data_IF_681623633948
#
_entry.id   IF_681623633948
#
_cell.length_a   1.000
_cell.length_b   1.000
_cell.length_c   1.000
_cell.angle_alpha   90.00
_cell.angle_beta   90.00
_cell.angle_gamma   90.00
#
_symmetry.space_group_name_H-M   'P 1'
#
loop_
_entity.id
_entity.type
_entity.pdbx_description
1 polymer ?
#
# COMPACT_ATOMS: atom_id res chain seq x y z
N UNK A 1 -6.66 -21.83 1.58
CA UNK A 1 -5.85 -21.70 1.13
C UNK A 1 -5.24 -20.35 1.01
N UNK A 2 -3.91 -19.85 1.17
CA UNK A 2 -3.25 -18.22 0.79
C UNK A 2 -3.27 -17.90 -0.48
N UNK A 3 -3.81 -16.86 -0.40
CA UNK A 3 -3.67 -15.97 -2.10
C UNK A 3 -2.05 -15.34 -2.19
N UNK A 4 -1.51 -16.65 -2.81
CA UNK A 4 0.09 -16.82 -3.31
C UNK A 4 0.44 -15.01 -3.53
N UNK A 5 1.10 -14.16 -3.29
CA UNK A 5 1.40 -12.74 -3.99
C UNK A 5 0.77 -12.29 -4.44
N UNK A 6 -0.37 -12.40 -4.76
CA UNK A 6 -1.21 -11.30 -6.11
C UNK A 6 -1.21 -10.40 -5.53
N UNK A 7 -1.20 -9.62 -4.21
CA UNK A 7 -1.44 -8.82 -3.84
C UNK A 7 -0.97 -7.41 -4.55
N UNK A 8 -1.55 -6.83 -5.91
CA UNK A 8 -1.10 -5.84 -6.52
C UNK A 8 -2.29 -4.90 -7.07
N UNK A 9 -2.47 -3.58 -6.61
CA UNK A 9 -2.89 -2.15 -7.14
C UNK A 9 -3.95 -3.08 -8.53
N UNK A 10 -3.21 -3.10 -9.50
CA UNK A 10 -3.88 -3.25 -11.00
C UNK A 10 -5.07 -4.66 -10.62
N UNK A 11 -4.96 -5.90 -10.01
CA UNK A 11 -5.78 -6.97 -9.75
C UNK A 11 -6.68 -6.93 -8.45
N UNK A 12 -5.81 -6.15 -7.54
CA UNK A 12 -6.53 -5.90 -6.18
C UNK A 12 -8.09 -5.78 -6.12
N UNK A 13 -8.96 -5.19 -6.98
CA UNK A 13 -10.38 -4.50 -7.05
C UNK A 13 -10.30 -6.01 -7.39
N UNK A 14 -10.43 -6.23 -8.81
CA UNK A 14 -11.09 -7.57 -9.78
C UNK A 14 -11.20 -8.77 -8.17
N UNK A 15 -9.97 -8.59 -8.04
CA UNK A 15 -9.75 -10.11 -6.55
C UNK A 15 -10.44 -10.13 -5.88
N UNK A 16 -10.84 -9.10 -5.13
CA UNK A 16 -11.66 -8.60 -3.99
C UNK A 16 -13.17 -8.54 -4.22
N UNK A 17 -13.24 -8.32 -5.75
CA UNK A 17 -15.24 -8.67 -5.43
C UNK A 17 -15.46 -9.95 -6.39
N UNK A 18 -13.93 -11.00 -7.10
CA UNK A 18 -14.57 -12.73 -7.26
C UNK A 18 -14.39 -12.72 -5.75
N UNK A 19 -13.65 -12.46 -4.55
CA UNK A 19 -13.83 -12.83 -3.18
C UNK A 19 -15.43 -12.47 -2.82
N UNK A 20 -15.92 -11.42 -3.21
CA UNK A 20 -16.83 -11.20 -2.13
C UNK A 20 -17.68 -11.48 -3.11
N UNK A 21 -18.04 -12.05 -4.37
CA UNK A 21 -19.27 -12.90 -4.88
C UNK A 21 -18.68 -14.50 -4.99
N UNK A 22 -17.92 -14.92 -4.85
CA UNK A 22 -18.16 -16.39 -4.25
C UNK A 22 -18.11 -16.56 -2.86
N UNK A 23 -17.86 -15.46 -2.14
CA UNK A 23 -17.95 -16.00 -0.82
C UNK A 23 -19.53 -15.26 -0.19
N UNK A 24 -20.45 -14.85 -0.90
CA UNK A 24 -21.80 -13.95 -0.97
C UNK A 24 -22.46 -14.83 0.16
N UNK A 25 -22.98 -15.80 0.38
CA UNK A 25 -23.99 -16.41 0.89
C UNK A 25 -23.11 -16.51 2.55
N UNK A 26 -21.67 -17.02 2.74
CA UNK A 26 -21.03 -16.70 4.07
C UNK A 26 -21.24 -15.10 4.44
N UNK A 27 -21.03 -14.09 3.82
CA UNK A 27 -21.13 -13.19 4.15
C UNK A 27 -22.57 -13.07 4.90
N UNK A 28 -23.60 -13.11 3.92
CA UNK A 28 -25.61 -13.27 4.47
C UNK A 28 -25.35 -13.80 5.67
N UNK A 29 -24.13 -15.10 5.87
CA UNK A 29 -24.56 -15.94 7.24
C UNK A 29 -24.11 -14.95 8.51
N UNK A 30 -22.54 -14.27 8.00
CA UNK A 30 -22.06 -14.10 8.97
C UNK A 30 -22.84 -12.75 9.22
N UNK A 31 -24.02 -11.81 8.56
CA UNK A 31 -24.32 -10.80 8.59
C UNK A 31 -25.78 -11.04 9.92
N UNK A 32 -26.83 -12.35 9.29
CA UNK A 32 -27.72 -12.69 9.83
C UNK A 32 -27.37 -12.83 11.44
N UNK A 33 -25.70 -13.98 11.93
CA UNK A 33 -25.29 -13.77 12.98
C UNK A 33 -24.80 -12.35 13.80
N UNK A 34 -24.98 -11.42 12.68
CA UNK A 34 -24.34 -9.48 13.48
C UNK A 34 -25.54 -9.21 13.87
N UNK A 35 -26.83 -10.01 13.46
CA UNK A 35 -28.38 -9.06 13.82
C UNK A 35 -28.77 -9.42 14.67
N UNK A 36 -28.39 -10.78 15.59
CA UNK A 36 -28.77 -11.22 16.95
C UNK A 36 -28.09 -10.45 17.69
N UNK A 37 -28.95 -9.98 18.91
CA UNK A 37 -28.64 -8.90 20.06
C UNK A 37 -27.44 -9.70 20.92
N UNK A 38 -27.05 -10.87 20.87
CA UNK A 38 -26.44 -11.50 21.62
C UNK A 38 -24.81 -11.24 21.54
N UNK A 39 -23.66 -11.73 22.23
CA UNK A 39 -22.28 -11.89 21.78
C UNK A 39 -22.12 -12.52 20.18
N UNK A 40 -21.01 -12.50 19.36
CA UNK A 40 -20.54 -13.13 18.81
C UNK A 40 -20.66 -14.24 18.79
N UNK A 41 -20.99 -15.49 18.06
CA UNK A 41 -20.51 -16.83 18.60
C UNK A 41 -18.77 -16.93 18.39
N UNK A 42 -18.09 -17.29 20.02
CA UNK A 42 -16.85 -17.68 19.55
C UNK A 42 -16.14 -18.49 18.69
N UNK A 43 -16.97 -19.47 17.97
CA UNK A 43 -16.41 -20.17 16.63
C UNK A 43 -15.96 -19.51 16.09
N UNK A 44 -17.01 -17.81 15.11
CA UNK A 44 -17.30 -17.20 14.56
C UNK A 44 -15.60 -16.74 14.74
N UNK A 45 -15.36 -16.08 15.86
CA UNK A 45 -13.91 -15.57 16.24
C UNK A 45 -12.60 -16.35 15.87
N UNK A 46 -13.01 -17.69 16.45
CA UNK A 46 -11.75 -18.06 17.07
C UNK A 46 -11.30 -18.88 15.77
N UNK A 47 -12.26 -19.73 14.73
CA UNK A 47 -12.02 -20.07 13.37
C UNK A 47 -10.91 -20.39 13.17
N UNK A 48 -10.52 -19.10 12.56
CA UNK A 48 -9.36 -18.55 11.41
C UNK A 48 -8.02 -18.77 12.56
N UNK A 49 -8.18 -17.56 13.56
CA UNK A 49 -6.98 -17.63 15.09
C UNK A 49 -6.72 -18.98 14.74
N UNK A 50 -7.43 -20.23 15.36
CA UNK A 50 -6.91 -20.91 15.92
C UNK A 50 -6.30 -21.93 14.97
N UNK A 51 -7.31 -22.11 13.24
CA UNK A 51 -6.89 -23.20 12.35
C UNK A 51 -4.99 -22.41 11.71
N UNK A 52 -4.83 -21.35 11.95
CA UNK A 52 -3.64 -20.46 12.03
C UNK A 52 -2.65 -21.16 12.76
N UNK A 53 -2.67 -20.81 14.36
CA UNK A 53 -2.04 -20.70 14.58
C UNK A 53 -1.50 -22.32 15.40
N UNK A 54 -2.45 -23.35 14.81
CA UNK A 54 -2.08 -24.85 15.02
C UNK A 54 -1.00 -25.15 13.87
N UNK A 55 -1.69 -24.61 12.75
CA UNK A 55 -0.62 -24.65 11.67
C UNK A 55 0.71 -24.13 11.50
N UNK A 56 0.84 -23.33 11.85
CA UNK A 56 2.29 -22.63 12.02
C UNK A 56 3.55 -22.89 13.51
N UNK A 57 2.43 -23.55 14.61
CA UNK A 57 2.52 -24.25 15.64
C UNK A 57 3.21 -25.62 15.46
N UNK A 58 2.60 -26.39 14.54
CA UNK A 58 3.26 -27.96 13.76
C UNK A 58 4.45 -27.70 13.10
N UNK A 59 4.94 -26.21 12.65
CA UNK A 59 6.39 -26.13 11.45
C UNK A 59 7.21 -26.18 12.56
N UNK A 60 8.14 -27.23 11.64
CA UNK A 60 9.33 -27.64 12.42
C UNK A 60 10.30 -26.06 12.28
N UNK A 61 10.54 -25.90 11.08
CA UNK A 61 11.82 -24.91 10.20
C UNK A 61 11.19 -23.39 11.04
N UNK A 62 12.00 -22.61 11.81
CA UNK A 62 11.82 -21.65 12.09
C UNK A 62 11.93 -20.58 10.86
N UNK A 63 12.45 -20.88 9.90
CA UNK A 63 12.28 -20.53 8.61
C UNK A 63 10.82 -20.27 7.53
N UNK A 64 10.37 -21.74 7.88
CA UNK A 64 8.62 -21.94 6.99
C UNK A 64 7.97 -20.94 7.70
N UNK A 65 7.92 -21.09 9.33
CA UNK A 65 6.87 -20.70 10.51
C UNK A 65 7.19 -19.35 9.92
N UNK A 66 8.21 -18.45 10.08
CA UNK A 66 8.02 -16.79 9.53
C UNK A 66 7.43 -16.49 8.06
N UNK A 67 7.95 -17.40 6.89
CA UNK A 67 6.85 -17.29 6.11
C UNK A 67 5.71 -17.32 5.96
N UNK A 68 5.15 -18.76 6.55
CA UNK A 68 3.61 -18.77 6.56
C UNK A 68 2.70 -17.90 7.58
N UNK A 69 3.54 -17.32 8.66
CA UNK A 69 3.43 -16.37 9.57
C UNK A 69 2.55 -15.03 8.39
N UNK A 70 4.06 -15.15 7.64
CA UNK A 70 3.67 -13.69 7.08
C UNK A 70 2.79 -13.75 5.84
N UNK A 71 2.40 -14.45 5.33
CA UNK A 71 2.04 -14.95 4.43
C UNK A 71 0.08 -15.23 4.69
N UNK A 72 0.22 -16.10 5.79
CA UNK A 72 -1.52 -15.56 6.78
C UNK A 72 -1.63 -13.82 6.92
N UNK A 73 -0.61 -13.39 7.80
CA UNK A 73 -0.54 -12.36 7.86
C UNK A 73 -1.54 -11.32 6.91
N UNK A 74 -0.58 -11.28 5.40
CA UNK A 74 -0.99 -10.56 4.47
C UNK A 74 -2.36 -11.04 4.04
N UNK A 75 -3.15 -11.99 4.19
CA UNK A 75 -4.36 -12.88 3.97
C UNK A 75 -5.11 -12.39 4.57
N UNK A 76 -5.00 -12.20 5.75
CA UNK A 76 -5.73 -11.49 6.83
C UNK A 76 -6.12 -10.02 6.57
N UNK A 77 -5.08 -9.15 6.87
CA UNK A 77 -5.13 -8.01 6.54
C UNK A 77 -5.47 -7.12 4.98
N UNK A 78 -5.25 -8.11 4.40
CA UNK A 78 -5.54 -7.71 2.81
C UNK A 78 -6.88 -8.14 2.36
N UNK A 79 -7.32 -9.28 2.95
CA UNK A 79 -8.29 -10.22 2.11
C UNK A 79 -9.83 -10.20 3.38
N UNK A 80 -8.94 -11.13 4.02
CA UNK A 80 -10.07 -11.87 4.63
C UNK A 80 -10.61 -10.41 5.44
N UNK A 81 -9.98 -9.97 6.62
CA UNK A 81 -10.38 -9.13 7.45
C UNK A 81 -11.62 -8.05 6.73
N UNK A 82 -11.09 -7.05 5.89
CA UNK A 82 -11.70 -6.58 4.79
C UNK A 82 -13.06 -7.01 4.05
N UNK A 83 -12.73 -8.62 3.73
CA UNK A 83 -14.17 -9.01 3.28
C UNK A 83 -15.15 -9.28 3.99
N UNK A 84 -14.72 -9.86 5.22
CA UNK A 84 -16.11 -9.81 6.56
C UNK A 84 -16.28 -8.42 7.35
N UNK A 85 -15.48 -7.65 6.83
CA UNK A 85 -15.85 -5.90 6.88
C UNK A 85 -16.92 -5.59 6.33
N UNK A 86 -16.99 -6.30 5.22
CA UNK A 86 -18.03 -5.91 3.89
C UNK A 86 -18.93 -6.56 4.37
N UNK A 87 -19.39 -7.47 5.26
CA UNK A 87 -20.73 -8.29 5.02
C UNK A 87 -21.77 -7.26 5.55
N UNK A 88 -23.52 -7.36 4.82
CA UNK A 88 -24.24 -6.64 5.54
C UNK A 88 -24.62 -6.06 6.76
N UNK A 89 -23.81 -6.01 7.69
CA UNK A 89 -24.57 -5.80 8.91
C UNK A 89 -23.34 -4.49 9.78
N UNK A 90 -24.05 -3.35 10.64
CA UNK A 90 -23.16 -2.45 11.09
C UNK A 90 -22.29 -2.83 12.01
N UNK A 91 -22.86 -4.19 12.41
CA UNK A 91 -21.67 -4.80 13.63
C UNK A 91 -20.01 -5.80 12.88
N UNK A 92 -20.41 -5.44 12.06
CA UNK A 92 -19.26 -6.43 10.87
C UNK A 92 -18.31 -5.75 11.64
N UNK A 93 -17.98 -4.56 11.52
CA UNK A 93 -16.31 -3.80 11.95
C UNK A 93 -16.53 -4.38 13.72
N UNK A 94 -17.29 -4.38 14.32
CA UNK A 94 -16.74 -4.75 16.01
C UNK A 94 -16.26 -6.79 15.50
N UNK A 95 -17.03 -7.55 14.94
CA UNK A 95 -16.72 -8.38 14.80
C UNK A 95 -15.47 -8.90 14.05
N UNK A 96 -14.63 -7.98 13.06
CA UNK A 96 -13.43 -8.06 12.45
C UNK A 96 -12.50 -7.61 13.72
N UNK A 97 -12.95 -6.34 14.21
CA UNK A 97 -11.90 -5.75 16.01
C UNK A 97 -12.01 -7.13 16.49
N UNK A 98 -13.14 -7.56 16.81
CA UNK A 98 -12.18 -9.24 17.78
C UNK A 98 -11.65 -10.34 17.08
N UNK A 99 -11.89 -10.41 15.83
CA UNK A 99 -10.79 -11.38 15.68
C UNK A 99 -9.53 -10.82 15.48
N UNK A 100 -9.21 -9.60 14.99
CA UNK A 100 -8.40 -8.92 14.93
C UNK A 100 -7.34 -9.35 16.47
N UNK A 101 -8.05 -8.71 17.40
CA UNK A 101 -7.44 -8.89 18.70
C UNK A 101 -7.16 -10.19 19.41
N UNK A 102 -8.19 -11.06 18.86
CA UNK A 102 -8.06 -12.87 18.93
C UNK A 102 -6.54 -13.27 18.73
N UNK A 103 -6.41 -12.96 17.12
CA UNK A 103 -5.35 -13.15 16.23
C UNK A 103 -3.96 -12.75 16.90
N UNK A 104 -4.03 -11.36 17.80
CA UNK A 104 -3.01 -10.95 18.36
C UNK A 104 -2.70 -11.35 19.41
N UNK A 105 -3.09 -12.06 19.91
CA UNK A 105 -3.28 -12.61 21.81
C UNK A 105 -2.18 -14.07 20.92
N UNK A 106 -2.90 -14.79 20.20
CA UNK A 106 -2.52 -15.82 19.87
C UNK A 106 -1.06 -15.72 19.25
N UNK A 107 -0.59 -14.76 18.06
CA UNK A 107 0.54 -14.62 17.65
C UNK A 107 1.04 -13.54 18.10
N UNK A 108 1.79 -13.38 19.03
CA UNK A 108 2.63 -12.05 19.39
C UNK A 108 3.43 -11.35 19.00
N UNK A 109 4.57 -12.31 18.23
CA UNK A 109 4.83 -11.81 17.24
C UNK A 109 5.09 -11.14 16.21
N UNK A 110 3.95 -12.20 15.07
CA UNK A 110 3.61 -11.68 14.39
C UNK A 110 2.64 -10.75 14.32
N UNK A 111 2.02 -9.56 14.98
CA UNK A 111 0.67 -8.86 15.12
C UNK A 111 0.26 -8.07 13.54
N UNK A 112 -1.09 -8.09 14.03
CA UNK A 112 -1.85 -7.86 12.61
C UNK A 112 -2.29 -6.38 12.74
N UNK A 113 -2.82 -5.33 11.79
CA UNK A 113 -3.82 -4.37 12.43
C UNK A 113 -4.95 -4.58 11.66
N UNK A 114 -5.61 -3.77 12.24
CA UNK A 114 -7.58 -4.02 11.98
C UNK A 114 -7.21 -3.01 10.04
N UNK A 115 -7.90 -3.54 9.24
CA UNK A 115 -7.62 -2.94 7.77
C UNK A 115 -9.01 -3.21 7.34
N UNK A 116 -9.83 -2.24 6.56
CA UNK A 116 -10.71 -2.03 5.76
C UNK A 116 -10.96 -2.27 4.10
N UNK A 117 -11.27 -2.56 3.55
CA UNK A 117 -11.50 -2.42 1.69
C UNK A 117 -10.96 -1.09 1.44
N UNK A 118 -11.40 0.10 2.00
CA UNK A 118 -11.20 1.33 1.60
C UNK A 118 -9.77 1.87 2.42
N UNK A 119 -9.30 1.51 3.19
CA UNK A 119 -7.82 1.76 3.78
C UNK A 119 -7.01 1.22 2.85
N UNK A 120 -7.38 -0.15 2.15
CA UNK A 120 -6.49 -0.59 1.29
C UNK A 120 -6.70 0.07 -0.38
N UNK A 121 -7.81 0.18 -0.68
CA UNK A 121 -8.07 1.03 -1.76
C UNK A 121 -7.30 2.36 -1.90
N UNK A 122 -7.24 3.17 -0.86
CA UNK A 122 -6.60 3.95 -0.59
C UNK A 122 -4.87 3.85 -0.10
N UNK A 123 -4.67 2.88 0.22
CA UNK A 123 -3.34 2.73 0.83
C UNK A 123 -2.56 2.62 -1.13
N UNK A 124 -3.42 2.02 -2.22
CA UNK A 124 -2.65 2.10 -3.20
C UNK A 124 -2.54 3.21 -4.17
N UNK A 125 -3.51 4.43 -3.38
CA UNK A 125 -3.26 5.76 -4.25
C UNK A 125 -2.07 6.17 -3.32
N UNK A 126 -1.64 5.59 -2.10
CA UNK A 126 -0.26 6.57 -1.85
C UNK A 126 1.14 6.10 -1.79
N UNK A 127 1.16 5.64 -3.07
CA UNK A 127 2.76 5.48 -3.19
C UNK A 127 3.45 7.24 -3.24
N UNK A 128 4.35 6.89 -2.19
CA UNK A 128 5.02 8.41 -1.39
C UNK A 128 5.84 8.46 -3.14
N UNK A 129 5.88 9.66 -3.90
CA UNK A 129 6.81 10.60 -4.41
C UNK A 129 8.26 10.46 -3.32
N UNK A 130 8.79 9.31 -3.23
CA UNK A 130 10.12 9.48 -2.68
C UNK A 130 10.62 11.25 -2.43
N UNK A 131 11.60 11.27 -4.07
CA UNK A 131 12.37 12.81 -4.04
C UNK A 131 11.27 13.69 -3.88
N UNK A 132 10.20 13.79 -4.84
CA UNK A 132 9.02 15.27 -4.36
C UNK A 132 8.54 15.19 -3.14
N UNK A 133 8.60 14.22 -1.86
CA UNK A 133 8.38 14.24 -0.58
C UNK A 133 9.55 14.73 -0.16
N UNK A 134 10.74 14.44 -0.39
CA UNK A 134 11.98 15.16 0.41
C UNK A 134 12.29 16.45 -0.37
N UNK A 135 11.90 16.62 -1.32
CA UNK A 135 12.04 18.23 -1.86
C UNK A 135 11.00 19.62 -1.37
N UNK A 136 10.03 18.87 -1.08
CA UNK A 136 8.86 19.47 -0.61
C UNK A 136 8.67 19.84 0.82
N UNK A 137 9.25 18.57 1.56
CA UNK A 137 10.08 18.69 2.84
C UNK A 137 11.34 19.72 3.45
N UNK A 138 11.95 19.93 2.36
CA UNK A 138 13.34 20.55 2.52
C UNK A 138 12.65 22.19 1.99
N UNK A 139 11.76 22.31 1.63
CA UNK A 139 11.05 23.67 1.06
C UNK A 139 10.25 24.10 2.29
N UNK A 140 9.64 23.18 3.50
CA UNK A 140 9.10 23.43 4.16
C UNK A 140 7.74 23.36 4.08
N UNK A 141 7.13 22.78 3.04
CA UNK A 141 5.66 22.30 2.66
C UNK A 141 5.19 21.15 3.05
N UNK A 142 4.12 21.21 3.60
CA UNK A 142 3.46 20.22 4.00
C UNK A 142 3.16 18.80 3.28
N UNK A 143 3.11 18.11 3.66
CA UNK A 143 3.08 16.29 3.29
C UNK A 143 1.58 16.04 1.84
N UNK A 144 0.74 17.13 2.18
CA UNK A 144 -0.21 16.97 1.04
C UNK A 144 -0.10 18.49 0.15
N UNK A 145 1.00 19.32 0.12
CA UNK A 145 0.81 20.41 -0.63
C UNK A 145 0.32 20.07 -2.21
N UNK A 146 -0.10 21.14 -2.57
CA UNK A 146 -0.70 21.83 -4.06
C UNK A 146 0.19 20.69 -5.58
N UNK A 147 1.37 21.44 -5.02
CA UNK A 147 2.29 20.65 -6.00
C UNK A 147 2.88 19.13 -5.29
N UNK A 148 3.17 18.41 -4.74
CA UNK A 148 2.95 17.12 -4.10
C UNK A 148 1.42 16.40 -4.67
N UNK A 149 1.01 16.99 -4.40
CA UNK A 149 -0.53 16.33 -5.26
C UNK A 149 -0.80 16.13 -6.68
N UNK A 150 -0.37 17.24 -7.13
CA UNK A 150 -0.13 17.44 -8.70
C UNK A 150 0.43 16.59 -9.06
N UNK A 151 1.93 16.31 -9.03
CA UNK A 151 2.39 15.29 -9.35
C UNK A 151 2.17 14.13 -8.97
N UNK A 152 1.70 13.03 -8.04
CA UNK A 152 1.13 12.53 -7.67
C UNK A 152 -0.38 11.66 -8.55
N UNK A 153 -0.85 12.74 -8.90
CA UNK A 153 -2.22 12.67 -9.87
C UNK A 153 -1.41 12.05 -11.61
N UNK A 154 -0.73 13.25 -11.83
CA UNK A 154 0.04 13.08 -12.92
C UNK A 154 1.00 11.55 -13.06
N UNK A 155 1.51 11.15 -11.95
CA UNK A 155 1.95 9.71 -11.42
C UNK A 155 0.74 9.08 -12.33
N UNK A 156 -0.32 8.86 -11.51
CA UNK A 156 -1.33 7.32 -11.53
C UNK A 156 -2.12 7.79 -12.46
N UNK A 157 -2.56 8.97 -12.92
CA UNK A 157 -3.67 9.10 -14.31
C UNK A 157 -2.53 9.39 -15.53
N UNK A 158 -1.37 9.81 -15.61
CA UNK A 158 -1.33 9.73 -16.77
C UNK A 158 0.09 8.85 -17.09
N UNK A 159 1.07 8.91 -16.71
CA UNK A 159 2.31 7.69 -16.29
C UNK A 159 1.68 6.21 -16.51
N UNK A 160 1.30 6.09 -15.91
CA UNK A 160 0.45 4.66 -15.04
C UNK A 160 -0.24 4.44 -16.50
N UNK A 161 -0.78 4.74 -17.66
CA UNK A 161 -1.55 4.83 -18.60
C UNK A 161 -0.87 4.12 -19.89
N UNK A 162 0.66 3.81 -19.69
CA UNK A 162 1.38 4.17 -20.84
C UNK A 162 1.92 2.31 -20.34
N UNK A 163 2.70 1.43 -20.99
CA UNK A 163 3.42 0.56 -20.53
C UNK A 163 4.99 1.16 -20.51
N UNK A 164 5.61 1.99 -21.12
CA UNK A 164 6.23 2.80 -21.22
C UNK A 164 6.37 3.95 -19.77
N UNK A 165 5.48 4.49 -19.63
CA UNK A 165 5.04 5.43 -18.13
C UNK A 165 5.58 4.43 -16.97
N UNK A 166 4.38 3.46 -17.09
CA UNK A 166 4.97 2.10 -15.87
C UNK A 166 6.22 1.88 -15.69
N UNK A 167 6.80 1.55 -16.49
CA UNK A 167 8.33 0.92 -16.82
C UNK A 167 9.00 2.16 -16.04
N UNK A 168 8.59 3.43 -16.27
CA UNK A 168 9.41 4.74 -15.89
C UNK A 168 9.39 4.88 -14.67
N UNK A 169 8.01 4.63 -13.71
CA UNK A 169 7.32 4.92 -12.46
C UNK A 169 8.03 3.72 -12.25
N UNK A 170 8.53 2.00 -12.53
CA UNK A 170 8.81 1.31 -11.67
C UNK A 170 10.23 1.47 -11.24
N UNK A 171 11.22 2.03 -12.40
CA UNK A 171 12.43 2.34 -12.13
C UNK A 171 12.55 3.44 -11.20
N UNK A 172 11.80 4.40 -11.38
CA UNK A 172 11.57 5.77 -10.26
C UNK A 172 11.47 4.87 -8.69
N UNK A 173 10.74 4.30 -8.85
CA UNK A 173 10.53 3.64 -7.40
C UNK A 173 11.82 3.09 -6.59
N UNK A 174 12.41 1.94 -7.60
CA UNK A 174 13.61 1.28 -7.38
C UNK A 174 14.54 1.99 -6.94
N UNK A 175 14.69 3.09 -7.38
CA UNK A 175 15.91 4.02 -7.34
C UNK A 175 16.21 5.41 -5.87
N UNK A 176 14.48 5.63 -6.21
CA UNK A 176 14.74 7.10 -5.52
C UNK A 176 14.83 7.04 -3.96
N UNK A 177 14.56 5.80 -3.36
CA UNK A 177 14.68 5.83 -2.13
C UNK A 177 16.08 5.92 -1.49
N UNK A 178 17.23 5.25 -2.58
CA UNK A 178 18.48 5.00 -2.34
C UNK A 178 19.10 6.43 -2.57
N UNK A 179 18.09 7.16 -3.85
CA UNK A 179 19.11 8.25 -4.15
C UNK A 179 18.63 9.34 -3.06
N UNK A 180 17.16 9.65 -2.93
CA UNK A 180 16.67 10.54 -1.31
C UNK A 180 17.65 9.82 0.35
N UNK A 181 18.63 8.42 0.63
CA UNK A 181 19.13 8.06 1.29
C UNK A 181 20.39 8.93 1.10
N UNK A 182 20.73 9.28 0.10
CA UNK A 182 22.25 9.78 -0.55
C UNK A 182 22.48 11.63 -0.40
N UNK A 183 21.43 11.77 -0.47
CA UNK A 183 21.35 13.27 -0.40
C UNK A 183 21.09 13.65 0.95
N UNK A 184 20.25 13.36 1.93
CA UNK A 184 20.03 13.22 3.43
C UNK A 184 21.32 13.37 3.82
N UNK A 185 22.15 12.73 3.07
CA UNK A 185 24.05 12.43 3.82
C UNK A 185 24.80 13.53 3.73
N UNK A 186 24.49 14.09 2.96
CA UNK A 186 25.47 15.49 1.95
C UNK A 186 25.10 16.53 3.12
N UNK A 187 26.44 16.97 2.74
CA UNK A 187 26.33 18.26 3.83
C UNK A 187 25.59 19.92 3.50
N UNK A 188 25.27 19.65 1.76
CA UNK A 188 24.40 20.60 1.36
C UNK A 188 23.25 20.49 0.83
N UNK A 189 22.43 18.96 1.35
CA UNK A 189 21.41 18.65 1.42
C UNK A 189 19.76 18.98 0.77
N UNK A 190 19.86 20.60 1.44
CA UNK A 190 19.14 21.60 1.08
C UNK A 190 19.13 21.87 -0.34
N UNK A 191 20.18 22.17 -0.94
CA UNK A 191 20.55 23.07 -1.80
C UNK A 191 20.65 22.14 -3.09
N UNK A 192 20.52 20.99 -2.66
CA UNK A 192 20.55 19.82 -3.67
C UNK A 192 18.92 19.35 -4.17
N UNK A 193 18.36 19.69 -3.00
CA UNK A 193 16.83 19.99 -3.13
C UNK A 193 16.16 21.18 -3.44
N UNK A 194 16.83 22.30 -3.56
CA UNK A 194 16.57 23.16 -4.07
C UNK A 194 16.78 23.42 -5.50
N UNK A 195 17.79 22.45 -6.39
CA UNK A 195 17.89 22.62 -7.34
C UNK A 195 17.29 21.45 -7.89
N UNK A 196 16.81 20.22 -7.53
CA UNK A 196 16.02 19.58 -7.51
C UNK A 196 14.44 19.90 -7.91
N UNK A 197 14.36 21.15 -7.05
CA UNK A 197 13.23 21.93 -6.95
C UNK A 197 12.91 22.80 -8.37
N UNK A 198 14.13 23.46 -8.60
CA UNK A 198 14.24 24.47 -9.86
C UNK A 198 13.71 24.13 -11.06
N UNK A 199 14.99 23.01 -11.42
CA UNK A 199 15.57 22.82 -12.34
C UNK A 199 14.66 21.54 -13.48
N UNK A 200 13.67 20.81 -12.24
CA UNK A 200 12.66 19.81 -12.35
C UNK A 200 11.60 19.71 -12.17
N UNK A 201 11.08 19.84 -10.93
CA UNK A 201 9.58 19.44 -10.56
C UNK A 201 8.80 21.06 -10.67
N UNK A 202 9.38 21.90 -10.96
CA UNK A 202 8.88 23.63 -10.71
C UNK A 202 8.29 23.29 -12.46
N UNK A 203 9.48 23.10 -13.35
CA UNK A 203 8.72 22.64 -14.83
C UNK A 203 7.77 21.95 -14.85
N UNK A 204 8.19 20.61 -14.21
CA UNK A 204 6.91 19.67 -14.27
C UNK A 204 5.57 19.87 -13.92
N UNK A 205 5.61 20.68 -12.75
CA UNK A 205 3.96 21.39 -11.95
C UNK A 205 3.81 22.35 -13.57
N UNK A 206 4.41 23.41 -13.94
CA UNK A 206 3.69 24.29 -15.24
C UNK A 206 3.61 23.52 -16.20
N UNK A 207 4.28 22.51 -16.97
CA UNK A 207 3.82 21.66 -17.77
C UNK A 207 2.53 21.07 -17.63
N UNK A 208 2.44 20.12 -16.24
CA UNK A 208 1.12 19.59 -16.07
C UNK A 208 -0.35 20.95 -16.33
N UNK A 209 0.05 22.04 -15.43
CA UNK A 209 -1.03 22.93 -15.47
C UNK A 209 -1.01 23.72 -17.20
N UNK A 210 -0.42 23.28 -17.85
CA UNK A 210 -0.61 23.61 -18.94
C UNK A 210 -0.99 22.56 -20.27
N UNK A 211 -1.17 21.33 -19.37
CA UNK A 211 -2.16 20.58 -19.85
C UNK A 211 -1.08 19.55 -21.34
N UNK A 212 0.32 20.16 -20.88
CA UNK A 212 1.51 19.39 -21.78
C UNK A 212 2.15 18.41 -21.09
N UNK A 213 1.73 17.33 -20.96
CA UNK A 213 1.73 15.57 -20.30
C UNK A 213 2.62 15.28 -20.66
N UNK A 214 2.75 15.06 -22.15
CA UNK A 214 4.21 14.34 -22.45
C UNK A 214 5.13 15.08 -22.45
N UNK A 215 5.79 16.41 -22.47
CA UNK A 215 6.69 16.98 -22.28
C UNK A 215 7.12 16.84 -21.11
N UNK A 216 6.10 16.82 -19.76
CA UNK A 216 6.07 17.03 -18.63
C UNK A 216 7.02 15.52 -18.13
N UNK A 217 6.87 14.24 -18.62
CA UNK A 217 7.24 12.96 -19.01
C UNK A 217 8.76 13.03 -18.96
N UNK A 218 9.40 13.62 -20.75
CA UNK A 218 10.32 14.20 -20.09
C UNK A 218 11.00 14.56 -19.38
N UNK A 219 11.02 15.69 -19.10
CA UNK A 219 11.83 16.10 -17.99
C UNK A 219 11.67 15.37 -16.79
N UNK A 220 10.53 14.26 -16.17
CA UNK A 220 10.25 13.70 -15.19
C UNK A 220 11.11 12.81 -15.41
N UNK A 221 11.18 12.11 -16.75
CA UNK A 221 12.21 10.92 -17.10
C UNK A 221 13.97 10.97 -17.15
N UNK A 222 14.51 12.80 -17.31
CA UNK A 222 15.62 13.22 -17.50
C UNK A 222 16.04 13.41 -15.72
N UNK A 223 15.05 13.63 -15.03
CA UNK A 223 15.30 14.04 -13.66
C UNK A 223 16.05 12.65 -12.76
N UNK A 224 15.01 11.74 -12.90
CA UNK A 224 15.48 10.19 -12.76
C UNK A 224 16.49 9.43 -13.05
N UNK A 225 16.59 9.64 -14.85
CA UNK A 225 18.13 9.53 -14.91
C UNK A 225 19.12 9.88 -14.48
N UNK A 226 19.21 11.57 -14.50
CA UNK A 226 20.22 12.20 -14.14
C UNK A 226 20.77 12.19 -12.74
N UNK A 227 19.77 12.00 -11.95
CA UNK A 227 19.51 11.57 -10.39
C UNK A 227 20.25 10.33 -9.84
N UNK A 228 19.84 8.89 -11.17
CA UNK A 228 20.43 8.02 -10.45
C UNK A 228 21.93 7.86 -11.38
N UNK A 229 22.13 8.70 -12.34
CA UNK A 229 23.55 8.65 -12.73
C UNK A 229 24.67 9.09 -11.03
N UNK A 230 23.78 10.02 -11.05
CA UNK A 230 25.08 11.69 -9.65
C UNK A 230 24.82 10.61 -8.37
N UNK A 231 23.89 9.99 -7.99
CA UNK A 231 24.00 9.26 -6.60
C UNK A 231 23.32 7.61 -6.64
N UNK A 232 23.88 6.70 -7.74
CA UNK A 232 23.77 5.19 -7.71
C UNK A 232 24.91 4.75 -8.07
N UNK A 233 25.53 5.38 -9.40
CA UNK A 233 27.11 4.82 -9.84
C UNK A 233 28.23 5.66 -9.06
N UNK A 234 28.15 6.64 -8.53
CA UNK A 234 29.09 7.09 -8.31
C UNK A 234 29.68 6.77 -6.68
#
# INVERSE_FOLDING_TARGET
ETMGYKFQKKTYESDFEKLRGKYSELLEEIAELCRAEEEFPEQIISCIPEYVSGRIGSLQSKRKRNMASFDHNLNMVAYFIPLIGKAPSDRAGELTGKIVSLWNRKMPENKIGHSTYESICGGFRDRICYITTAVCRSLSKPDDCYELTLLRKYRDGYLLESPEGEALVREYYNIAPTIVKRIDKCRNADQIYQNIWQDYLKPCIRLIEEQRLEECGEVYSRMVRRLGTEYLYS
#
